data_IF_519039085985
#
_entry.id   IF_519039085985
#
_cell.length_a   1.000
_cell.length_b   1.000
_cell.length_c   1.000
_cell.angle_alpha   90.00
_cell.angle_beta   90.00
_cell.angle_gamma   90.00
#
_symmetry.space_group_name_H-M   'P 1'
#
loop_
_entity.id
_entity.type
_entity.pdbx_description
1 polymer ?
#
# COMPACT_ATOMS: atom_id res chain seq x y z
N UNK A 1 8.45 3.17 -1.86
CA UNK A 1 7.55 3.67 -1.71
C UNK A 1 7.13 4.21 -2.72
N UNK A 2 5.63 4.48 -2.87
CA UNK A 2 5.00 5.04 -3.95
C UNK A 2 5.23 6.68 -3.88
N UNK A 3 5.30 6.80 -4.88
CA UNK A 3 5.86 8.76 -5.33
C UNK A 3 4.24 9.14 -6.38
N UNK A 4 4.38 10.65 -6.08
CA UNK A 4 3.40 11.45 -7.21
C UNK A 4 3.92 10.82 -8.54
N UNK A 5 4.99 10.58 -8.89
CA UNK A 5 5.59 10.49 -10.14
C UNK A 5 4.71 9.11 -10.87
N UNK A 6 4.74 8.08 -9.58
CA UNK A 6 4.58 6.84 -10.16
C UNK A 6 2.97 6.69 -9.80
N UNK A 7 2.50 7.64 -9.25
CA UNK A 7 0.90 7.81 -9.29
C UNK A 7 0.08 8.27 -10.50
N UNK A 8 1.03 8.75 -11.12
CA UNK A 8 0.49 10.29 -12.48
C UNK A 8 0.55 9.33 -13.65
N UNK A 9 1.82 8.19 -13.40
CA UNK A 9 1.55 6.74 -14.42
C UNK A 9 0.90 6.20 -14.76
N UNK A 10 0.56 5.70 -13.32
CA UNK A 10 -0.83 4.77 -13.12
C UNK A 10 -1.41 4.78 -13.77
N UNK A 11 -2.23 6.62 -13.14
CA UNK A 11 -3.84 7.21 -13.76
C UNK A 11 -3.50 7.07 -14.98
N UNK A 12 -2.52 7.83 -15.85
CA UNK A 12 -2.51 7.79 -17.05
C UNK A 12 -2.56 6.61 -17.73
N UNK A 13 -1.98 5.47 -17.94
CA UNK A 13 -2.25 4.19 -18.36
C UNK A 13 -3.80 3.66 -18.42
N UNK A 14 -4.40 4.61 -17.69
CA UNK A 14 -5.62 3.84 -17.61
C UNK A 14 -7.19 4.48 -17.67
N UNK A 15 -6.51 5.93 -17.84
CA UNK A 15 -8.23 6.78 -18.19
C UNK A 15 -7.95 7.42 -19.75
N UNK A 16 -8.55 8.00 -20.58
CA UNK A 16 -8.76 8.05 -21.29
C UNK A 16 -7.97 9.54 -21.98
N UNK A 17 -7.64 9.45 -22.41
CA UNK A 17 -6.49 10.52 -23.43
C UNK A 17 -7.27 11.52 -23.29
N UNK A 18 -6.28 13.04 -22.80
CA UNK A 18 -6.92 14.17 -22.59
C UNK A 18 -7.59 14.46 -21.60
N UNK A 19 -8.15 13.30 -20.67
CA UNK A 19 -8.55 13.52 -19.41
C UNK A 19 -7.72 14.58 -18.62
N UNK A 20 -7.90 15.42 -17.72
CA UNK A 20 -7.50 16.33 -16.74
C UNK A 20 -7.74 16.02 -15.34
N UNK A 21 -6.57 15.63 -14.80
CA UNK A 21 -6.72 15.16 -13.19
C UNK A 21 -5.89 15.96 -12.14
N UNK A 22 -6.64 16.98 -11.28
CA UNK A 22 -6.21 17.57 -10.53
C UNK A 22 -4.28 17.50 -10.05
N UNK A 23 -3.58 18.07 -9.41
CA UNK A 23 -2.53 17.35 -9.06
C UNK A 23 -3.00 16.80 -7.60
N UNK A 24 -3.72 17.68 -7.33
CA UNK A 24 -3.78 16.89 -5.98
C UNK A 24 -4.05 15.40 -5.84
N UNK A 25 -5.00 14.86 -6.76
CA UNK A 25 -5.05 13.44 -6.69
C UNK A 25 -3.82 12.77 -6.35
N UNK A 26 -2.76 12.81 -7.23
CA UNK A 26 -1.76 12.21 -7.14
C UNK A 26 -1.25 11.67 -6.16
N UNK A 27 -1.25 13.23 -5.59
CA UNK A 27 -0.70 13.52 -4.14
C UNK A 27 -1.07 12.77 -3.04
N UNK A 28 -2.80 12.43 -3.06
CA UNK A 28 -3.58 12.13 -1.86
C UNK A 28 -2.65 10.37 -2.09
N UNK A 29 -3.10 10.32 -3.24
CA UNK A 29 -2.73 8.88 -3.49
C UNK A 29 -1.80 8.31 -3.49
N UNK A 30 -0.76 9.21 -3.53
CA UNK A 30 0.41 8.45 -3.09
C UNK A 30 0.84 8.54 -1.79
N UNK A 31 -0.20 9.68 -0.66
CA UNK A 31 0.20 9.68 1.00
C UNK A 31 -0.71 8.49 1.47
N UNK A 32 -1.87 8.37 0.84
CA UNK A 32 -2.65 7.08 1.26
C UNK A 32 -2.00 6.16 1.31
N UNK A 33 -1.73 5.56 0.01
CA UNK A 33 -0.78 4.45 -0.66
C UNK A 33 0.27 4.25 0.38
N UNK A 34 1.27 5.14 1.34
CA UNK A 34 2.33 5.34 2.03
C UNK A 34 1.43 4.72 3.51
N UNK A 35 1.00 5.50 3.76
CA UNK A 35 0.17 5.15 4.96
C UNK A 35 -0.63 3.32 5.16
N UNK A 36 -0.95 3.17 4.47
CA UNK A 36 -1.27 2.05 4.32
C UNK A 36 -0.15 1.20 4.05
N UNK A 37 1.36 1.11 3.56
CA UNK A 37 1.96 0.48 3.74
C UNK A 37 2.94 0.18 4.94
N UNK A 38 2.73 1.94 5.23
CA UNK A 38 3.01 1.28 6.89
C UNK A 38 2.47 0.38 7.72
N UNK A 39 1.19 0.88 7.73
CA UNK A 39 0.51 -0.44 9.14
C UNK A 39 0.43 -1.36 8.09
N UNK A 40 0.78 -1.84 7.02
CA UNK A 40 0.85 -3.05 6.23
C UNK A 40 2.32 -3.69 7.10
N UNK A 41 3.78 -2.78 7.18
CA UNK A 41 4.76 -3.20 8.36
C UNK A 41 4.76 -3.43 8.95
N UNK A 42 4.04 -2.71 9.87
CA UNK A 42 3.84 -2.88 11.60
C UNK A 42 2.90 -4.26 11.69
N UNK A 43 1.68 -4.60 11.09
CA UNK A 43 0.92 -5.29 11.61
C UNK A 43 2.06 -7.15 11.11
N UNK A 44 2.24 -6.96 9.96
CA UNK A 44 3.61 -7.65 9.42
C UNK A 44 4.76 -8.10 10.44
N UNK A 45 5.17 -7.17 10.73
CA UNK A 45 6.07 -7.23 12.29
C UNK A 45 5.45 -8.21 13.69
N UNK A 46 3.98 -7.46 14.12
CA UNK A 46 3.64 -8.16 15.10
C UNK A 46 3.35 -10.12 14.66
N UNK A 47 2.73 -9.92 13.24
CA UNK A 47 2.16 -11.56 12.95
C UNK A 47 3.88 -12.23 12.89
N UNK A 48 4.86 -11.77 12.62
CA UNK A 48 6.06 -12.36 12.26
C UNK A 48 7.18 -12.68 13.85
N UNK A 49 6.42 -12.10 14.98
CA UNK A 49 7.06 -11.88 16.14
C UNK A 49 5.87 -12.98 16.96
N UNK A 50 4.76 -13.01 16.41
CA UNK A 50 4.19 -13.92 17.54
C UNK A 50 4.43 -15.65 16.89
N UNK A 51 4.64 -15.33 15.82
CA UNK A 51 5.19 -16.89 14.62
C UNK A 51 6.94 -17.02 15.41
N UNK A 52 7.23 -18.49 15.47
CA UNK A 52 8.14 -18.49 15.82
C UNK A 52 9.27 -18.81 14.33
N UNK A 53 9.03 -18.19 13.38
CA UNK A 53 9.49 -18.29 12.51
C UNK A 53 10.96 -17.19 12.39
N UNK A 54 12.08 -17.78 12.07
CA UNK A 54 13.39 -16.99 11.94
C UNK A 54 13.34 -15.80 10.57
N UNK A 55 12.08 -15.97 10.14
CA UNK A 55 12.83 -14.95 9.26
C UNK A 55 11.20 -14.68 8.75
N UNK A 56 11.31 -13.28 8.40
CA UNK A 56 9.55 -12.88 8.16
C UNK A 56 9.65 -13.44 6.61
N UNK A 57 8.52 -13.52 5.91
CA UNK A 57 8.28 -13.89 4.92
C UNK A 57 6.86 -13.49 4.25
N UNK A 58 6.80 -13.51 3.03
CA UNK A 58 5.36 -13.13 2.31
C UNK A 58 4.05 -13.93 2.95
N UNK A 59 3.96 -14.85 3.77
CA UNK A 59 3.06 -15.59 4.40
C UNK A 59 3.04 -14.75 5.49
N UNK A 60 3.50 -13.93 6.54
CA UNK A 60 3.32 -12.62 7.33
C UNK A 60 3.03 -11.42 6.78
N UNK A 61 3.13 -11.50 5.87
CA UNK A 61 2.72 -10.30 4.98
C UNK A 61 1.37 -10.45 4.79
N UNK A 62 0.81 -11.64 4.13
CA UNK A 62 -0.03 -11.75 3.68
C UNK A 62 -1.65 -11.95 4.44
N UNK A 63 -1.03 -12.69 5.89
CA UNK A 63 -1.96 -13.07 7.31
C UNK A 63 -1.88 -11.22 7.71
N UNK A 64 -1.04 -10.89 7.63
CA UNK A 64 -1.35 -9.33 7.96
C UNK A 64 -2.17 -8.26 7.24
N UNK A 65 -2.31 -8.36 5.84
CA UNK A 65 -2.97 -7.69 4.79
C UNK A 65 -4.47 -8.58 5.70
N UNK A 66 -4.78 -9.70 5.73
CA UNK A 66 -6.09 -10.01 6.42
C UNK A 66 -6.56 -9.51 7.42
N UNK A 67 -5.46 -9.45 8.45
CA UNK A 67 -5.85 -9.12 9.71
C UNK A 67 -6.58 -7.42 9.54
N UNK A 68 -6.12 -7.10 8.65
CA UNK A 68 -5.96 -5.12 8.07
C UNK A 68 -7.75 -4.77 7.84
N UNK A 69 -7.69 -5.87 6.82
CA UNK A 69 -8.91 -5.98 6.61
C UNK A 69 -10.35 -6.58 6.82
N UNK A 70 -10.17 -6.94 8.55
CA UNK A 70 -11.22 -7.73 9.15
C UNK A 70 -12.00 -6.90 9.59
N UNK A 71 -11.50 -5.29 9.54
CA UNK A 71 -12.37 -4.62 10.58
C UNK A 71 -13.71 -3.63 9.23
N UNK A 72 -13.28 -3.98 8.37
CA UNK A 72 -13.90 -3.02 7.35
C UNK A 72 -15.32 -3.91 7.18
#
# INVERSE_FOLDING_TARGET
>A
METVNSMKKRIKERLVEGTHVSPEVYINLAMLTNTYTDKLINAAIVVFEKSNDSRMNKSHVYEAHLILHQGE
#
